data_IF_720873434134
#
_entry.id   IF_720873434134
#
_cell.length_a   1.000
_cell.length_b   1.000
_cell.length_c   1.000
_cell.angle_alpha   90.00
_cell.angle_beta   90.00
_cell.angle_gamma   90.00
#
_symmetry.space_group_name_H-M   'P 1'
#
loop_
_entity.id
_entity.type
_entity.pdbx_description
1 polymer ?
#
# COMPACT_ATOMS: atom_id res chain seq x y z
N UNK A 1 5.14 -13.92 -3.57
CA UNK A 1 5.62 -12.68 -3.99
C UNK A 1 7.20 -12.61 -4.40
N UNK A 2 8.51 -12.52 -3.62
CA UNK A 2 9.30 -12.99 -3.88
C UNK A 2 10.12 -13.62 -5.13
N UNK A 3 9.79 -14.67 -4.78
CA UNK A 3 9.83 -15.34 -6.50
C UNK A 3 8.67 -15.75 -7.49
N UNK A 4 7.87 -14.57 -7.22
CA UNK A 4 7.04 -14.62 -8.45
C UNK A 4 7.42 -13.62 -9.39
N UNK A 5 8.39 -12.62 -8.14
CA UNK A 5 9.03 -11.32 -9.22
C UNK A 5 10.59 -11.96 -9.32
N UNK A 6 10.73 -13.17 -9.51
CA UNK A 6 11.85 -13.42 -9.70
C UNK A 6 13.49 -13.69 -9.43
N UNK A 7 13.25 -13.41 -7.74
CA UNK A 7 14.24 -12.82 -6.75
C UNK A 7 14.52 -14.94 -6.52
N UNK A 8 15.97 -14.74 -6.59
CA UNK A 8 16.29 -16.21 -6.28
C UNK A 8 15.94 -16.43 -5.37
N UNK A 9 16.06 -18.45 -5.61
CA UNK A 9 15.61 -18.87 -4.15
C UNK A 9 16.54 -18.70 -2.58
N UNK A 10 17.62 -18.83 -3.45
CA UNK A 10 18.94 -18.69 -1.79
C UNK A 10 18.51 -17.10 -1.26
N UNK A 11 18.37 -15.97 -2.11
CA UNK A 11 18.05 -14.72 -1.41
C UNK A 11 16.70 -14.81 -0.63
N UNK A 12 15.54 -15.62 -1.25
CA UNK A 12 14.26 -15.64 -0.75
C UNK A 12 14.43 -16.54 0.68
N UNK A 13 15.40 -17.60 0.68
CA UNK A 13 15.70 -18.05 1.94
C UNK A 13 16.38 -17.62 3.50
N UNK A 14 17.70 -16.19 2.57
CA UNK A 14 18.27 -15.37 3.11
C UNK A 14 16.87 -14.41 4.01
N UNK A 15 15.83 -14.43 3.60
CA UNK A 15 15.13 -12.98 3.90
C UNK A 15 14.07 -13.86 4.23
N UNK A 16 13.49 -15.06 4.27
CA UNK A 16 13.15 -16.33 5.18
C UNK A 16 13.83 -16.32 6.35
N UNK A 17 14.75 -16.68 6.38
CA UNK A 17 15.44 -16.92 7.32
C UNK A 17 15.63 -15.37 8.66
N UNK A 18 16.26 -14.17 8.18
CA UNK A 18 15.89 -12.74 8.81
C UNK A 18 14.65 -12.72 9.10
N UNK A 19 13.70 -13.18 8.89
CA UNK A 19 12.41 -12.70 9.48
C UNK A 19 12.25 -14.01 10.64
N UNK A 20 12.26 -15.09 10.34
CA UNK A 20 12.29 -15.93 11.26
C UNK A 20 12.74 -16.21 12.86
N UNK A 21 14.30 -15.55 12.65
CA UNK A 21 15.32 -15.51 13.86
C UNK A 21 14.95 -14.59 14.70
N UNK A 22 13.45 -13.79 14.59
CA UNK A 22 13.36 -13.13 15.71
C UNK A 22 12.26 -13.19 16.30
N UNK A 23 12.54 -12.58 17.95
CA UNK A 23 11.49 -13.17 19.23
C UNK A 23 11.48 -12.24 19.73
N UNK A 24 10.43 -12.13 20.39
CA UNK A 24 10.07 -11.42 21.31
C UNK A 24 9.48 -11.46 22.60
N UNK A 25 9.71 -10.47 23.59
CA UNK A 25 9.21 -10.97 25.40
C UNK A 25 8.61 -9.16 25.45
N UNK A 26 7.34 -9.39 25.87
CA UNK A 26 6.79 -8.08 26.76
C UNK A 26 6.89 -7.71 27.99
N UNK A 27 7.58 -6.82 28.32
CA UNK A 27 7.78 -5.99 29.49
C UNK A 27 6.08 -5.18 30.07
N UNK A 28 6.20 -5.91 31.36
CA UNK A 28 4.80 -5.31 31.91
C UNK A 28 5.51 -5.10 33.63
N UNK A 29 5.26 -3.66 33.83
CA UNK A 29 6.14 -3.32 35.04
C UNK A 29 7.00 -3.67 35.61
N UNK A 30 7.93 -3.72 34.44
CA UNK A 30 9.65 -3.76 34.16
C UNK A 30 9.83 -5.49 34.10
N UNK A 31 8.50 -6.41 34.66
CA UNK A 31 9.00 -7.90 34.58
C UNK A 31 8.72 -8.42 33.44
N UNK A 32 9.96 -9.51 32.91
CA UNK A 32 9.54 -10.03 31.81
C UNK A 32 8.72 -10.75 31.00
N UNK A 33 7.98 -11.00 30.27
CA UNK A 33 6.95 -11.52 30.28
C UNK A 33 7.21 -12.86 29.41
N UNK A 34 6.64 -13.67 28.53
CA UNK A 34 6.97 -15.19 27.90
C UNK A 34 7.50 -14.81 26.56
N UNK A 35 8.37 -15.02 26.01
CA UNK A 35 9.32 -15.24 24.65
C UNK A 35 7.85 -15.54 23.74
N UNK A 36 7.85 -15.30 22.39
CA UNK A 36 7.03 -15.62 21.24
C UNK A 36 7.80 -15.54 20.15
N UNK A 37 7.28 -16.02 19.09
CA UNK A 37 7.94 -15.22 17.59
C UNK A 37 7.30 -15.31 16.73
N UNK A 38 7.06 -14.05 16.34
CA UNK A 38 6.19 -13.46 15.24
C UNK A 38 5.42 -14.35 14.12
N UNK A 39 5.18 -14.10 13.57
CA UNK A 39 4.23 -15.37 12.40
C UNK A 39 4.08 -14.34 11.00
N UNK A 40 4.29 -13.02 11.11
CA UNK A 40 3.92 -12.02 10.33
C UNK A 40 4.70 -10.82 10.77
N UNK A 41 5.32 -9.56 9.81
CA UNK A 41 6.36 -8.38 10.03
C UNK A 41 7.44 -8.90 10.38
N UNK A 42 8.35 -7.35 10.15
CA UNK A 42 9.61 -7.51 10.34
C UNK A 42 9.95 -6.41 11.73
N UNK A 43 11.29 -6.63 12.67
CA UNK A 43 11.21 -6.27 13.60
C UNK A 43 11.31 -4.26 13.07
N UNK A 44 10.82 -3.47 13.85
CA UNK A 44 10.72 -2.08 13.58
C UNK A 44 12.23 -1.25 13.55
N UNK A 45 12.59 -0.77 13.12
CA UNK A 45 13.90 -0.01 12.99
C UNK A 45 14.97 -1.15 12.31
N UNK A 46 14.82 -2.57 11.43
CA UNK A 46 15.55 -3.20 10.70
C UNK A 46 15.53 -2.29 9.48
N UNK A 47 16.59 -2.29 9.19
CA UNK A 47 17.45 -1.83 8.31
C UNK A 47 16.81 -1.77 6.74
N UNK A 48 16.06 -3.48 6.76
CA UNK A 48 15.76 -4.27 5.55
C UNK A 48 14.28 -3.84 5.46
N UNK A 49 13.94 -3.77 6.60
CA UNK A 49 12.24 -3.06 6.32
C UNK A 49 11.86 -2.34 5.54
N UNK A 50 12.91 -1.16 5.25
CA UNK A 50 12.02 0.08 4.29
C UNK A 50 12.11 -0.74 2.50
N UNK A 51 13.10 -1.27 2.00
CA UNK A 51 13.75 -2.25 1.03
C UNK A 51 12.40 -3.73 0.89
N UNK A 52 12.62 -4.32 1.56
CA UNK A 52 11.65 -5.27 1.64
C UNK A 52 9.91 -4.35 1.52
N UNK A 53 9.58 -3.69 2.11
CA UNK A 53 8.77 -2.75 2.01
C UNK A 53 8.20 -2.24 0.43
N UNK A 54 9.18 -1.96 0.12
CA UNK A 54 9.18 -1.10 -1.56
C UNK A 54 9.12 -2.32 -2.29
N UNK A 55 9.85 -3.63 -1.98
CA UNK A 55 9.65 -4.83 -3.03
C UNK A 55 8.52 -5.35 -3.01
N UNK A 56 7.61 -5.63 -2.08
CA UNK A 56 6.17 -5.82 -1.82
C UNK A 56 5.20 -4.99 -2.51
N UNK A 57 5.26 -3.56 -2.49
CA UNK A 57 4.36 -2.45 -3.35
C UNK A 57 4.50 -2.32 -5.09
N UNK A 58 5.51 -3.24 -5.54
CA UNK A 58 6.05 -3.42 -6.96
C UNK A 58 4.90 -3.99 -6.87
N UNK A 59 4.21 -5.08 -5.98
CA UNK A 59 2.88 -6.06 -6.89
C UNK A 59 1.67 -5.13 -7.14
N UNK A 60 1.56 -4.36 -5.99
CA UNK A 60 0.52 -3.26 -6.40
C UNK A 60 0.77 -2.63 -7.55
N UNK A 61 2.01 -2.42 -7.78
CA UNK A 61 2.50 -1.49 -8.96
C UNK A 61 2.33 -2.08 -10.13
N UNK A 62 2.52 -3.58 -10.05
CA UNK A 62 1.70 -4.55 -10.96
C UNK A 62 0.03 -4.84 -11.47
N UNK A 63 -0.65 -4.70 -10.01
CA UNK A 63 -1.94 -4.86 -10.48
C UNK A 63 -2.46 -3.70 -10.98
N UNK A 64 -2.14 -2.42 -10.83
CA UNK A 64 -1.83 -0.92 -11.47
C UNK A 64 -1.77 -0.98 -12.74
N UNK A 65 -0.78 -1.69 -13.63
CA UNK A 65 -0.46 -2.38 -14.61
C UNK A 65 -1.21 -2.77 -15.31
N UNK A 66 -1.93 -4.03 -15.08
CA UNK A 66 -3.20 -4.79 -15.50
C UNK A 66 -4.32 -4.24 -15.42
N UNK A 67 -4.79 -3.61 -14.67
CA UNK A 67 -5.64 -3.09 -14.20
C UNK A 67 -6.16 -1.76 -15.66
N UNK A 68 -4.82 -0.88 -16.05
CA UNK A 68 -5.10 -0.11 -16.92
C UNK A 68 -4.88 -0.73 -18.54
N UNK A 69 -4.24 -1.67 -18.12
CA UNK A 69 -4.04 -2.22 -19.83
C UNK A 69 -5.23 -3.34 -19.54
N UNK A 70 -6.17 -3.44 -19.45
CA UNK A 70 -8.16 -3.75 -18.86
C UNK A 70 -8.39 -2.37 -19.21
N UNK A 71 -8.34 -1.06 -19.16
CA UNK A 71 -8.85 -0.13 -19.58
C UNK A 71 -9.93 0.27 -18.28
N UNK A 72 -9.62 -0.53 -16.78
CA UNK A 72 -10.49 -0.78 -16.13
C UNK A 72 -9.57 0.78 -14.96
N UNK A 73 -8.60 1.40 -15.25
CA UNK A 73 -8.19 2.38 -14.65
C UNK A 73 -7.65 3.46 -15.90
N UNK A 74 -7.87 5.03 -15.40
CA UNK A 74 -7.01 5.58 -16.40
C UNK A 74 -5.96 6.33 -16.02
N UNK A 75 -4.99 6.83 -16.07
CA UNK A 75 -3.70 7.39 -15.75
C UNK A 75 -3.87 8.65 -15.74
N UNK A 76 -2.81 9.61 -14.95
CA UNK A 76 -3.57 10.84 -14.89
C UNK A 76 -2.23 11.00 -15.51
N UNK A 77 -2.06 12.53 -16.41
CA UNK A 77 -1.30 13.71 -17.00
C UNK A 77 -0.53 14.59 -16.16
N UNK A 78 0.30 14.58 -15.42
CA UNK A 78 0.86 15.61 -14.12
C UNK A 78 0.82 17.01 -15.15
N UNK A 79 1.08 17.01 -16.47
CA UNK A 79 1.58 18.22 -17.06
C UNK A 79 1.37 17.74 -18.90
N UNK A 80 0.71 18.90 -19.71
CA UNK A 80 0.63 18.76 -21.12
C UNK A 80 1.21 17.35 -22.40
N UNK A 81 2.73 17.66 -21.61
CA UNK A 81 3.46 16.56 -22.04
C UNK A 81 4.23 15.78 -21.02
N UNK A 82 3.97 15.97 -20.06
CA UNK A 82 4.27 14.91 -19.08
C UNK A 82 3.98 13.77 -18.84
N UNK A 83 4.51 12.61 -17.80
CA UNK A 83 4.28 11.35 -17.38
C UNK A 83 2.66 11.11 -17.09
N UNK A 84 2.11 10.05 -17.48
CA UNK A 84 1.10 9.44 -17.00
C UNK A 84 1.71 8.62 -15.78
N UNK A 85 0.84 9.00 -15.06
CA UNK A 85 1.36 8.28 -13.69
C UNK A 85 -0.49 7.96 -12.81
N UNK A 86 0.00 6.68 -12.21
CA UNK A 86 -1.13 5.77 -11.62
C UNK A 86 -1.09 5.87 -10.43
N UNK A 87 0.29 5.39 -9.47
CA UNK A 87 0.34 5.42 -8.04
C UNK A 87 1.75 6.46 -7.98
N UNK A 88 2.35 6.76 -6.55
CA UNK A 88 3.20 6.74 -6.35
C UNK A 88 3.67 5.85 -5.23
N UNK A 89 4.58 5.77 -4.18
CA UNK A 89 4.88 4.26 -3.88
C UNK A 89 5.88 4.92 -2.75
N UNK A 90 5.89 5.30 -1.14
CA UNK A 90 6.82 5.95 -0.42
C UNK A 90 6.57 4.58 0.94
N UNK A 91 7.69 4.64 1.49
CA UNK A 91 7.41 3.42 2.21
C UNK A 91 6.86 3.37 3.42
N UNK A 92 6.10 4.29 3.77
CA UNK A 92 4.96 4.15 4.74
C UNK A 92 3.57 4.78 3.88
N UNK A 93 3.75 5.39 2.75
CA UNK A 93 3.27 6.01 2.22
C UNK A 93 2.40 5.73 0.58
N UNK A 94 0.94 5.29 0.23
CA UNK A 94 1.06 5.04 -1.32
C UNK A 94 0.00 6.12 -2.04
N UNK A 95 0.20 7.10 -2.66
CA UNK A 95 -0.40 7.72 -3.20
C UNK A 95 -0.99 7.22 -4.57
N UNK A 96 -2.51 6.76 -4.85
CA UNK A 96 -3.24 6.64 -5.97
C UNK A 96 -3.38 7.44 -6.80
N UNK A 97 -3.72 6.96 -8.07
CA UNK A 97 -4.66 8.23 -8.98
C UNK A 97 -5.26 7.47 -10.11
N UNK A 98 -6.97 7.77 -10.15
CA UNK A 98 -7.81 7.15 -10.67
C UNK A 98 -8.32 6.25 -9.88
N UNK A 99 -9.65 5.14 -10.32
CA UNK A 99 -10.33 4.31 -9.79
C UNK A 99 -9.64 2.94 -9.35
N UNK A 100 -9.15 3.22 -8.13
CA UNK A 100 -8.10 1.81 -7.73
C UNK A 100 -8.90 1.00 -6.43
N UNK A 101 -10.01 0.57 -6.37
CA UNK A 101 -10.99 -0.03 -5.51
C UNK A 101 -10.93 -1.70 -6.03
N UNK A 102 -10.77 -1.89 -6.87
CA UNK A 102 -10.59 -3.42 -7.33
C UNK A 102 -8.46 -3.56 -7.43
N UNK A 103 -8.12 -2.87 -7.61
CA UNK A 103 -6.46 -3.50 -7.58
C UNK A 103 -6.31 -3.55 -6.14
N UNK A 104 -6.69 -2.57 -5.26
CA UNK A 104 -6.56 -2.33 -4.20
C UNK A 104 -7.00 -4.14 -2.99
N UNK A 105 -8.43 -3.83 -3.27
CA UNK A 105 -8.75 -5.45 -2.86
C UNK A 105 -7.51 -6.57 -3.51
N UNK A 106 -7.59 -6.83 -4.83
CA UNK A 106 -6.32 -8.07 -5.01
C UNK A 106 -5.47 -7.78 -4.22
N UNK A 107 -4.92 -6.65 -3.85
CA UNK A 107 -3.20 -6.61 -3.18
C UNK A 107 -3.70 -6.44 -2.01
N UNK A 108 -4.53 -6.70 -1.60
CA UNK A 108 -4.87 -6.63 0.06
C UNK A 108 -4.83 -8.46 0.27
N UNK A 109 -6.05 -9.23 -0.54
CA UNK A 109 -6.03 -10.49 -0.17
C UNK A 109 -4.90 -11.19 -0.98
N UNK A 110 -4.25 -10.91 -2.12
CA UNK A 110 -2.61 -11.37 -2.50
C UNK A 110 -1.36 -11.07 -1.38
N UNK A 111 -1.45 -10.22 -1.01
CA UNK A 111 -0.31 -10.05 -0.05
C UNK A 111 -0.51 -9.79 1.27
N UNK A 112 -1.78 -9.79 1.98
CA UNK A 112 -2.60 -9.84 2.94
C UNK A 112 -1.97 -8.88 4.56
N UNK A 113 -1.37 -7.66 2.98
CA UNK A 113 -1.66 -6.18 4.07
C UNK A 113 -2.92 -5.63 3.35
N UNK A 114 -2.94 -4.80 4.86
CA UNK A 114 -4.24 -4.29 4.79
C UNK A 114 -4.27 -2.45 4.75
N UNK A 115 -5.12 -1.96 4.19
CA UNK A 115 -5.41 -0.63 3.88
C UNK A 115 -5.88 0.00 5.28
N UNK A 116 -5.80 0.90 5.56
CA UNK A 116 -5.74 1.71 6.35
C UNK A 116 -6.69 2.85 6.01
N UNK A 117 -8.31 2.19 5.69
CA UNK A 117 -9.12 3.29 5.56
C UNK A 117 -9.39 4.08 6.36
N UNK A 118 -9.06 4.47 8.00
CA UNK A 118 -9.26 5.40 8.96
C UNK A 118 -8.34 6.70 8.65
N UNK A 119 -7.47 6.18 8.11
CA UNK A 119 -5.97 7.32 8.08
C UNK A 119 -5.97 7.48 6.51
N UNK A 120 -6.72 6.81 5.81
CA UNK A 120 -6.43 7.38 4.16
C UNK A 120 -7.64 8.47 3.91
N UNK A 121 -7.39 9.31 3.08
CA UNK A 121 -7.80 10.68 2.40
C UNK A 121 -8.41 10.84 1.40
N UNK A 122 -9.23 10.28 0.58
CA UNK A 122 -9.80 10.97 -0.20
C UNK A 122 -9.64 12.34 -1.13
N UNK A 123 -9.33 12.54 -2.35
CA UNK A 123 -9.17 13.69 -2.84
C UNK A 123 -9.65 13.70 -4.55
N UNK A 124 -11.26 14.70 -4.45
CA UNK A 124 -12.24 14.30 -5.64
C UNK A 124 -11.95 15.68 -6.49
N UNK A 125 -11.58 15.25 -8.22
CA UNK A 125 -11.57 16.53 -9.06
C UNK A 125 -12.57 17.48 -8.85
N UNK A 126 -12.50 18.63 -9.51
CA UNK A 126 -13.81 19.16 -9.81
C UNK A 126 -14.52 18.97 -10.38
N UNK A 127 -14.52 17.70 -11.43
CA UNK A 127 -14.89 17.33 -12.44
C UNK A 127 -15.91 15.89 -11.81
N UNK A 128 -15.52 15.66 -10.79
CA UNK A 128 -16.25 14.27 -10.25
C UNK A 128 -17.67 14.83 -9.99
N UNK A 129 -18.44 14.07 -10.38
CA UNK A 129 -19.86 14.35 -9.69
C UNK A 129 -20.46 14.04 -7.81
N UNK A 130 -20.80 14.45 -7.43
CA UNK A 130 -21.34 14.06 -6.03
C UNK A 130 -21.88 12.73 -5.67
N UNK A 131 -22.65 12.02 -6.87
CA UNK A 131 -22.88 10.53 -6.58
C UNK A 131 -21.69 9.80 -6.58
N UNK A 132 -20.69 10.12 -7.36
CA UNK A 132 -19.63 9.44 -7.75
C UNK A 132 -18.48 9.53 -6.17
N UNK A 133 -18.99 10.61 -6.01
CA UNK A 133 -17.64 10.86 -4.74
C UNK A 133 -18.53 10.29 -3.28
N UNK A 134 -19.79 10.49 -3.51
CA UNK A 134 -20.86 9.68 -1.97
C UNK A 134 -20.20 8.47 -2.10
N UNK A 135 -20.50 7.66 -3.48
CA UNK A 135 -20.15 6.08 -3.71
C UNK A 135 -18.71 5.57 -3.29
N UNK A 136 -17.72 6.25 -3.34
CA UNK A 136 -16.57 5.95 -3.16
C UNK A 136 -15.82 6.64 -1.70
N UNK A 137 -16.80 7.74 -1.18
CA UNK A 137 -16.55 7.83 0.10
C UNK A 137 -17.48 6.55 1.09
N UNK A 138 -18.84 5.97 0.62
CA UNK A 138 -19.48 5.13 1.23
C UNK A 138 -18.92 3.88 1.08
N UNK A 139 -18.50 3.25 0.24
CA UNK A 139 -17.63 2.25 -0.22
C UNK A 139 -16.13 2.13 0.90
N UNK A 140 -15.70 2.64 0.60
CA UNK A 140 -13.89 3.11 1.26
C UNK A 140 -13.91 3.61 3.01
N UNK A 141 -14.75 4.02 3.17
CA UNK A 141 -15.02 4.63 4.30
C UNK A 141 -13.77 5.69 4.89
N UNK A 142 -13.41 6.17 4.05
CA UNK A 142 -12.29 7.11 3.99
C UNK A 142 -12.49 8.79 4.31
N UNK A 143 -11.85 9.06 4.99
CA UNK A 143 -11.75 11.03 5.16
C UNK A 143 -12.15 11.70 4.02
N UNK A 144 -12.32 12.72 3.43
CA UNK A 144 -12.39 13.16 2.21
C UNK A 144 -12.18 14.63 2.86
N UNK A 145 -11.39 15.01 2.23
CA UNK A 145 -10.50 16.40 2.30
C UNK A 145 -11.29 17.19 1.48
N UNK A 146 -11.40 18.90 2.01
CA UNK A 146 -12.01 19.83 0.64
C UNK A 146 -11.04 20.72 0.37
N UNK A 147 -10.01 20.33 0.53
CA UNK A 147 -8.57 21.13 -0.62
C UNK A 147 -8.84 20.45 -1.83
N UNK A 148 -9.46 21.51 -3.04
CA UNK A 148 -9.45 20.85 -4.38
C UNK A 148 -7.96 21.01 -4.94
N UNK A 149 -6.94 20.85 -4.30
CA UNK A 149 -5.48 21.43 -4.77
C UNK A 149 -4.64 20.12 -5.74
N UNK A 150 -5.24 19.11 -5.51
CA UNK A 150 -5.39 17.45 -5.58
C UNK A 150 -6.16 17.22 -6.91
N UNK A 151 -6.01 16.31 -7.87
CA UNK A 151 -7.40 15.68 -8.60
C UNK A 151 -7.60 14.74 -8.37
N UNK A 152 -6.99 14.01 -7.41
CA UNK A 152 -7.39 12.14 -7.31
C UNK A 152 -7.18 11.66 -6.03
N UNK A 153 -7.79 10.82 -5.82
CA UNK A 153 -8.01 10.11 -4.64
C UNK A 153 -6.74 9.53 -3.94
N UNK A 154 -6.06 10.55 -2.83
CA UNK A 154 -5.11 10.04 -1.99
C UNK A 154 -5.30 8.63 -1.02
N UNK A 155 -4.40 7.70 -0.57
CA UNK A 155 -4.68 6.81 0.09
C UNK A 155 -2.98 7.36 0.39
N UNK A 156 -3.08 7.16 2.16
CA UNK A 156 -1.80 7.54 2.68
C UNK A 156 -1.78 6.88 3.74
N UNK A 157 -0.97 5.94 4.27
CA UNK A 157 -0.98 4.98 5.56
C UNK A 157 -0.09 5.82 6.38
N UNK A 158 -0.33 6.88 6.69
CA UNK A 158 0.65 7.44 8.27
C UNK A 158 0.62 6.21 9.47
N UNK A 159 1.59 5.99 9.61
CA UNK A 159 1.66 4.81 11.18
C UNK A 159 1.69 5.90 12.27
#
# INVERSE_FOLDING_TARGET
MLLILGFANSWVDFISHCMNLVSYSILINGREGKRFSPSKGLRQGDPLSPYLYLVCSEELSTLMQLAKDEGLIERVRVSRKGPQISHLLFVDDTVLFGEATDPLKKYEEASGQCVNYEKSTAFYSSNTTDQMRELVTQVLNVHVSKNSCLPFVIYTTRD
#
